data_IF_873257265415
#
_entry.id   IF_873257265415
#
_cell.length_a   1.000
_cell.length_b   1.000
_cell.length_c   1.000
_cell.angle_alpha   90.00
_cell.angle_beta   90.00
_cell.angle_gamma   90.00
#
_symmetry.space_group_name_H-M   'P 1'
#
loop_
_entity.id
_entity.type
_entity.pdbx_description
1 polymer ?
#
# COMPACT_ATOMS: atom_id res chain seq x y z
N UNK A 1 -40.35 -68.77 -62.37
CA UNK A 1 -40.49 -68.09 -63.23
C UNK A 1 -42.02 -67.36 -62.95
N UNK A 2 -42.39 -65.95 -62.59
CA UNK A 2 -43.18 -64.87 -62.61
C UNK A 2 -44.49 -64.86 -62.65
N UNK A 3 -45.50 -64.61 -62.19
CA UNK A 3 -46.49 -63.86 -62.42
C UNK A 3 -47.48 -63.37 -61.54
N UNK A 4 -47.60 -62.30 -61.45
CA UNK A 4 -48.65 -61.26 -60.24
C UNK A 4 -49.78 -61.15 -61.13
N UNK A 5 -51.07 -60.50 -60.31
CA UNK A 5 -51.98 -60.70 -60.91
C UNK A 5 -53.11 -60.92 -60.29
N UNK A 6 -54.09 -60.04 -59.61
CA UNK A 6 -54.91 -59.19 -59.35
C UNK A 6 -55.79 -58.69 -58.48
N UNK A 7 -55.71 -57.95 -57.63
CA UNK A 7 -56.91 -57.74 -56.37
C UNK A 7 -57.71 -56.73 -56.96
N UNK A 8 -58.78 -57.40 -57.55
CA UNK A 8 -59.80 -56.13 -57.97
C UNK A 8 -60.67 -55.50 -57.04
N UNK A 9 -60.14 -54.17 -56.25
CA UNK A 9 -60.82 -53.53 -55.15
C UNK A 9 -62.13 -52.74 -55.63
N UNK A 10 -63.36 -53.51 -55.53
CA UNK A 10 -64.69 -52.92 -56.02
C UNK A 10 -64.55 -51.63 -54.86
N UNK A 11 -64.28 -50.45 -55.39
CA UNK A 11 -64.96 -49.17 -55.50
C UNK A 11 -65.99 -48.75 -55.59
N UNK A 12 -67.14 -48.83 -54.41
CA UNK A 12 -68.30 -48.03 -55.22
C UNK A 12 -68.34 -46.76 -54.65
N UNK A 13 -68.68 -46.04 -55.80
CA UNK A 13 -69.20 -44.74 -55.40
C UNK A 13 -69.82 -43.98 -54.28
N UNK A 14 -69.76 -43.72 -53.40
CA UNK A 14 -70.44 -43.46 -52.11
C UNK A 14 -70.71 -41.43 -51.64
N UNK A 15 -70.50 -40.90 -53.52
CA UNK A 15 -70.10 -39.64 -53.64
C UNK A 15 -72.02 -39.07 -53.70
N UNK A 16 -72.80 -39.88 -53.22
CA UNK A 16 -74.52 -39.68 -53.09
C UNK A 16 -74.94 -39.84 -51.82
N UNK A 17 -73.96 -38.66 -50.82
CA UNK A 17 -75.10 -38.25 -49.75
C UNK A 17 -75.32 -36.84 -49.79
N UNK A 18 -76.26 -36.32 -49.81
CA UNK A 18 -76.86 -35.20 -49.34
C UNK A 18 -76.54 -34.68 -48.17
N UNK A 19 -75.51 -34.15 -47.38
CA UNK A 19 -75.47 -33.82 -46.18
C UNK A 19 -75.84 -32.47 -46.21
N UNK A 20 -76.41 -31.91 -45.19
CA UNK A 20 -76.25 -30.60 -45.44
C UNK A 20 -75.18 -29.73 -45.02
N UNK A 21 -73.79 -29.20 -45.59
CA UNK A 21 -73.09 -28.85 -46.00
C UNK A 21 -73.02 -27.36 -44.70
N UNK A 22 -73.03 -27.91 -43.22
CA UNK A 22 -73.38 -26.21 -42.61
C UNK A 22 -72.24 -25.65 -42.95
N UNK A 23 -72.63 -23.93 -43.80
CA UNK A 23 -71.50 -22.84 -43.90
C UNK A 23 -70.73 -22.86 -42.83
N UNK A 24 -69.51 -23.18 -42.70
CA UNK A 24 -68.62 -22.74 -41.69
C UNK A 24 -68.75 -21.14 -41.28
N UNK A 25 -69.80 -20.58 -40.44
CA UNK A 25 -69.05 -19.67 -40.23
C UNK A 25 -67.84 -19.28 -39.27
N UNK A 26 -67.32 -18.14 -40.05
CA UNK A 26 -65.97 -18.25 -39.40
C UNK A 26 -65.97 -18.19 -38.55
N UNK A 27 -64.88 -18.65 -37.83
CA UNK A 27 -64.13 -18.36 -36.33
C UNK A 27 -63.95 -16.92 -36.17
N UNK A 28 -64.32 -16.14 -35.16
CA UNK A 28 -63.71 -14.81 -35.21
C UNK A 28 -62.23 -14.88 -34.93
N UNK A 29 -61.48 -13.83 -35.56
CA UNK A 29 -60.11 -14.36 -35.80
C UNK A 29 -59.44 -14.69 -34.42
N UNK A 30 -58.97 -15.17 -33.74
CA UNK A 30 -58.42 -15.63 -32.37
C UNK A 30 -57.11 -14.98 -32.38
N UNK A 31 -57.56 -13.71 -31.81
CA UNK A 31 -56.34 -12.49 -31.63
C UNK A 31 -54.94 -13.39 -31.27
N UNK A 32 -54.21 -13.64 -31.66
CA UNK A 32 -52.92 -14.27 -30.78
C UNK A 32 -52.45 -12.82 -30.51
N UNK A 33 -52.32 -12.56 -29.16
CA UNK A 33 -51.94 -11.54 -28.90
C UNK A 33 -50.07 -12.19 -28.58
N UNK A 34 -49.36 -11.73 -29.30
CA UNK A 34 -48.21 -11.79 -29.18
C UNK A 34 -47.34 -11.43 -28.43
N UNK A 35 -47.16 -11.63 -27.35
CA UNK A 35 -46.92 -11.20 -26.16
C UNK A 35 -45.35 -10.15 -26.73
N UNK A 36 -45.16 -8.83 -26.74
CA UNK A 36 -44.01 -8.60 -27.41
C UNK A 36 -42.71 -8.87 -26.54
N UNK A 37 -41.71 -9.01 -27.14
CA UNK A 37 -40.50 -9.59 -26.48
C UNK A 37 -39.64 -8.82 -25.55
N UNK A 38 -40.84 -8.43 -24.23
CA UNK A 38 -39.81 -7.43 -23.16
C UNK A 38 -38.29 -7.71 -23.26
N UNK A 39 -37.80 -6.38 -23.79
CA UNK A 39 -36.46 -6.22 -23.98
C UNK A 39 -35.47 -6.22 -22.73
N UNK A 40 -35.34 -7.41 -22.12
CA UNK A 40 -34.33 -7.90 -21.27
C UNK A 40 -32.83 -7.35 -21.05
N UNK A 41 -32.47 -6.43 -21.90
CA UNK A 41 -31.52 -6.03 -22.37
C UNK A 41 -31.15 -4.56 -21.32
N UNK A 42 -32.26 -3.60 -20.81
CA UNK A 42 -32.64 -2.75 -20.13
C UNK A 42 -31.67 -3.17 -18.83
N UNK A 43 -32.22 -4.09 -18.08
CA UNK A 43 -31.92 -4.23 -16.80
C UNK A 43 -30.01 -5.01 -16.64
N UNK A 44 -29.54 -5.03 -17.30
CA UNK A 44 -28.46 -5.64 -17.52
C UNK A 44 -27.73 -4.25 -17.89
N UNK A 45 -27.95 -3.31 -18.89
CA UNK A 45 -27.29 -1.82 -19.14
C UNK A 45 -27.36 -1.54 -18.06
N UNK A 46 -28.29 -1.23 -17.10
CA UNK A 46 -28.30 -0.31 -15.76
C UNK A 46 -27.33 -0.88 -14.50
N UNK A 47 -27.13 -2.32 -14.28
CA UNK A 47 -26.35 -3.47 -13.78
C UNK A 47 -24.79 -2.77 -14.03
N UNK A 48 -24.40 -2.96 -15.31
CA UNK A 48 -22.89 -2.53 -15.76
C UNK A 48 -22.60 -1.31 -15.72
N UNK A 49 -23.96 -0.33 -15.46
CA UNK A 49 -23.72 1.04 -15.44
C UNK A 49 -23.32 1.48 -13.77
N UNK A 50 -24.20 0.89 -13.12
CA UNK A 50 -24.12 1.10 -11.39
C UNK A 50 -22.65 0.11 -11.44
N UNK A 51 -22.29 -0.94 -11.58
CA UNK A 51 -20.84 -1.68 -11.23
C UNK A 51 -19.72 -0.49 -11.38
N UNK A 52 -19.65 -0.46 -13.14
CA UNK A 52 -18.41 0.90 -13.01
C UNK A 52 -19.00 2.11 -12.74
N UNK A 53 -19.85 2.90 -12.03
CA UNK A 53 -19.81 4.54 -11.04
C UNK A 53 -19.44 3.99 -9.80
N UNK A 54 -19.56 2.81 -9.22
CA UNK A 54 -19.44 2.12 -7.93
C UNK A 54 -17.92 1.62 -7.72
N UNK A 55 -17.42 1.12 -9.28
CA UNK A 55 -15.91 0.99 -9.68
C UNK A 55 -15.22 2.32 -9.40
N UNK A 56 -15.68 3.25 -10.42
CA UNK A 56 -15.08 4.50 -10.23
C UNK A 56 -15.70 5.55 -9.40
N UNK A 57 -16.27 5.80 -8.49
CA UNK A 57 -16.12 6.15 -7.28
C UNK A 57 -15.03 4.93 -6.37
N UNK A 58 -14.85 4.24 -6.08
CA UNK A 58 -13.76 3.48 -4.92
C UNK A 58 -12.47 4.26 -5.62
N UNK A 59 -12.49 3.93 -6.78
CA UNK A 59 -11.38 4.39 -8.06
C UNK A 59 -10.75 5.41 -7.63
N UNK A 60 -11.80 6.56 -7.11
CA UNK A 60 -11.51 8.00 -6.71
C UNK A 60 -10.95 8.19 -5.61
N UNK A 61 -11.89 7.49 -4.64
CA UNK A 61 -11.76 7.76 -3.52
C UNK A 61 -10.88 6.86 -2.99
N UNK A 62 -10.13 5.23 -3.65
CA UNK A 62 -8.83 5.13 -3.08
C UNK A 62 -7.55 5.86 -3.28
N UNK A 63 -7.49 6.44 -4.43
CA UNK A 63 -6.45 7.36 -4.86
C UNK A 63 -5.59 7.96 -3.98
N UNK A 64 -5.49 7.67 -2.69
CA UNK A 64 -5.08 8.18 -1.64
C UNK A 64 -4.97 6.85 -0.80
N UNK A 65 -4.66 5.95 -0.93
CA UNK A 65 -4.06 4.26 -0.45
C UNK A 65 -3.00 3.97 -0.70
N UNK A 66 -1.85 4.96 -0.79
CA UNK A 66 -0.66 4.48 -0.90
C UNK A 66 -0.22 3.95 0.09
N UNK A 67 0.10 2.82 -0.07
CA UNK A 67 1.04 1.49 1.17
C UNK A 67 2.10 2.63 0.83
N UNK A 68 2.37 3.36 1.78
CA UNK A 68 3.31 4.18 2.46
C UNK A 68 4.56 2.83 2.85
N UNK A 69 5.56 2.65 1.62
CA UNK A 69 6.45 1.89 2.14
C UNK A 69 7.94 2.93 3.22
N UNK A 70 8.39 1.86 4.06
CA UNK A 70 9.09 2.55 4.73
C UNK A 70 9.98 3.39 3.72
N UNK A 71 10.65 3.81 2.60
CA UNK A 71 11.51 5.10 1.96
C UNK A 71 10.61 6.00 1.55
N UNK A 72 9.55 6.06 1.41
CA UNK A 72 8.45 6.90 0.97
C UNK A 72 7.77 7.81 2.28
N UNK A 73 7.30 6.87 3.86
CA UNK A 73 7.81 7.49 4.83
C UNK A 73 8.27 8.42 5.60
N UNK A 74 9.69 8.64 4.36
CA UNK A 74 10.45 9.57 4.71
C UNK A 74 10.81 10.52 3.78
N UNK A 75 10.54 10.88 3.03
CA UNK A 75 10.41 11.62 1.85
C UNK A 75 9.71 12.59 2.01
N UNK A 76 9.53 14.08 1.71
CA UNK A 76 9.17 15.15 1.69
C UNK A 76 9.46 16.11 0.24
N UNK A 77 8.69 16.28 -1.04
CA UNK A 77 8.46 16.88 -1.53
C UNK A 77 7.97 18.14 -1.88
N UNK A 78 9.36 19.04 -1.72
CA UNK A 78 9.06 20.92 -1.75
C UNK A 78 8.35 21.26 -2.68
N UNK A 79 7.07 21.12 -3.56
CA UNK A 79 6.12 21.74 -4.23
C UNK A 79 5.66 23.44 -4.21
N UNK A 80 5.57 23.86 -5.43
CA UNK A 80 5.00 24.74 -5.43
C UNK A 80 3.92 25.67 -4.71
N UNK A 81 3.16 24.63 -4.14
CA UNK A 81 1.95 24.28 -3.74
C UNK A 81 2.35 24.08 -1.83
N UNK A 82 3.53 23.94 -1.84
CA UNK A 82 3.72 23.77 -0.25
C UNK A 82 4.60 22.27 -0.32
N UNK A 83 4.72 21.94 1.49
CA UNK A 83 5.44 20.28 1.35
C UNK A 83 4.32 19.39 1.32
N UNK A 84 5.32 18.57 0.69
CA UNK A 84 4.18 17.49 0.30
C UNK A 84 4.64 15.94 0.83
N UNK A 85 4.34 15.15 2.06
CA UNK A 85 3.35 15.59 2.75
C UNK A 85 3.83 17.28 3.83
N UNK A 86 2.94 17.79 4.56
CA UNK A 86 3.06 18.94 4.95
C UNK A 86 3.63 18.23 6.76
N UNK A 87 3.09 17.12 7.11
CA UNK A 87 3.30 16.44 8.28
C UNK A 87 3.78 14.64 7.72
N UNK A 88 5.12 14.99 8.64
CA UNK A 88 5.95 13.60 8.35
C UNK A 88 5.87 13.06 9.36
N UNK A 89 5.68 11.14 9.90
CA UNK A 89 5.97 10.55 11.31
C UNK A 89 7.13 9.87 10.88
N UNK A 90 8.28 10.00 11.56
CA UNK A 90 9.47 9.37 11.51
C UNK A 90 9.91 8.70 13.01
N UNK A 91 10.36 7.66 13.15
CA UNK A 91 11.12 6.63 14.67
C UNK A 91 12.28 8.02 15.06
N UNK A 92 13.08 8.16 15.97
CA UNK A 92 14.40 8.34 16.40
C UNK A 92 15.46 7.85 15.82
N UNK A 93 16.10 7.88 15.30
CA UNK A 93 17.03 7.74 14.44
C UNK A 93 17.25 7.19 12.99
N UNK A 94 16.00 7.56 12.44
CA UNK A 94 15.53 7.50 11.12
C UNK A 94 16.13 9.02 9.94
N UNK A 95 16.36 8.42 8.97
CA UNK A 95 16.51 9.56 7.88
C UNK A 95 15.29 10.31 7.40
N UNK A 96 15.43 11.25 7.00
CA UNK A 96 14.28 12.27 6.31
C UNK A 96 15.10 13.05 5.48
N UNK A 97 14.33 12.71 4.21
CA UNK A 97 15.00 13.55 2.49
C UNK A 97 13.69 14.34 2.43
N UNK A 98 14.26 15.48 1.63
CA UNK A 98 13.49 16.59 1.54
C UNK A 98 13.87 16.96 -0.21
N UNK A 99 13.01 16.41 -1.08
CA UNK A 99 12.81 16.77 -2.58
C UNK A 99 12.74 17.91 -2.74
N UNK A 100 13.49 19.03 -3.59
CA UNK A 100 12.95 19.93 -4.02
C UNK A 100 12.38 19.45 -5.84
N UNK A 101 10.91 19.57 -5.73
CA UNK A 101 10.28 19.71 -7.01
C UNK A 101 9.67 20.85 -7.38
N UNK A 102 10.02 22.00 -6.36
CA UNK A 102 10.20 23.51 -6.98
C UNK A 102 11.23 24.06 -7.97
N UNK A 103 10.42 25.28 -9.14
CA UNK A 103 11.38 26.29 -9.36
C UNK A 103 12.42 26.90 -8.85
N UNK A 104 12.53 26.92 -7.83
CA UNK A 104 13.33 28.17 -6.91
C UNK A 104 14.39 27.14 -5.65
N UNK A 105 15.30 27.95 -5.33
CA UNK A 105 15.72 27.05 -4.15
C UNK A 105 15.84 27.38 -2.68
N UNK A 106 15.68 26.19 -1.87
CA UNK A 106 15.20 26.32 -0.77
C UNK A 106 16.04 25.61 0.76
N UNK A 107 15.99 26.63 1.32
CA UNK A 107 17.30 26.67 2.98
C UNK A 107 15.93 26.16 3.98
N UNK A 108 15.99 25.10 4.50
CA UNK A 108 15.57 24.71 5.75
C UNK A 108 16.05 24.90 6.88
N UNK A 109 15.09 25.56 7.90
CA UNK A 109 15.48 25.83 9.50
C UNK A 109 14.23 25.06 10.40
N UNK A 110 14.78 24.61 11.38
CA UNK A 110 14.21 24.22 13.18
C UNK A 110 14.78 25.24 13.99
N UNK A 111 14.31 25.13 14.64
CA UNK A 111 15.44 25.65 16.26
C UNK A 111 15.11 24.58 16.89
N UNK A 112 14.23 23.72 16.65
CA UNK A 112 13.79 22.41 17.56
C UNK A 112 14.13 21.04 17.41
N UNK A 113 14.72 21.00 16.04
CA UNK A 113 14.91 19.65 15.39
C UNK A 113 16.08 19.35 15.23
N UNK A 114 16.31 18.16 16.21
CA UNK A 114 17.93 17.89 16.53
C UNK A 114 18.07 16.79 15.30
N UNK A 115 19.16 16.87 14.60
CA UNK A 115 19.99 15.80 13.72
C UNK A 115 21.00 15.46 14.34
N UNK A 116 21.86 14.60 13.25
CA UNK A 116 23.44 14.22 13.73
C UNK A 116 24.21 15.69 13.45
N UNK A 117 24.01 16.57 12.56
CA UNK A 117 24.95 18.07 12.35
C UNK A 117 24.64 19.27 13.40
N UNK A 118 23.54 18.88 14.37
CA UNK A 118 22.89 20.02 14.98
C UNK A 118 21.59 20.17 14.74
N UNK A 119 21.09 21.37 15.22
CA UNK A 119 19.41 21.57 14.30
C UNK A 119 19.52 21.82 13.64
N UNK A 120 18.36 21.52 12.51
CA UNK A 120 18.05 21.58 11.40
C UNK A 120 18.45 22.96 10.43
N UNK A 121 19.40 22.68 9.83
CA UNK A 121 20.30 23.66 8.96
C UNK A 121 20.39 23.22 7.69
N UNK A 122 19.75 23.46 6.70
CA UNK A 122 20.32 22.83 5.36
C UNK A 122 21.16 23.50 4.39
N UNK A 123 21.70 23.54 3.08
CA UNK A 123 22.58 24.36 2.04
C UNK A 123 20.97 24.85 1.48
N UNK A 124 21.47 25.74 0.41
CA UNK A 124 20.41 25.45 -0.36
C UNK A 124 20.18 24.47 -0.96
N UNK A 125 19.00 23.69 -1.08
CA UNK A 125 18.31 22.90 -2.16
C UNK A 125 17.98 22.78 -3.78
N UNK A 126 19.22 23.07 -4.42
CA UNK A 126 18.42 23.77 -5.73
C UNK A 126 17.35 22.83 -6.48
N UNK A 127 16.58 23.22 -7.63
CA UNK A 127 15.55 22.48 -8.30
C UNK A 127 15.56 21.21 -8.22
N UNK A 128 14.99 20.16 -8.58
CA UNK A 128 15.86 18.61 -8.66
C UNK A 128 16.75 18.10 -8.19
N UNK A 129 17.35 18.77 -6.93
CA UNK A 129 17.81 18.43 -5.95
C UNK A 129 17.49 17.78 -4.26
N UNK A 130 17.99 17.08 -3.67
CA UNK A 130 17.57 16.32 -2.27
C UNK A 130 18.78 17.09 -1.36
N UNK A 131 18.21 16.61 -0.04
CA UNK A 131 18.73 16.93 1.20
C UNK A 131 17.97 15.67 1.86
N UNK A 132 19.06 14.53 2.57
CA UNK A 132 19.17 14.07 3.71
C UNK A 132 19.76 14.32 5.09
N UNK A 133 18.69 14.08 6.11
CA UNK A 133 19.57 14.42 7.39
C UNK A 133 19.10 12.67 8.44
N UNK A 134 19.77 12.35 9.61
CA UNK A 134 19.41 11.85 10.04
C UNK A 134 19.57 11.92 11.44
N UNK A 135 17.91 12.14 12.12
CA UNK A 135 17.60 11.95 13.81
C UNK A 135 18.77 11.82 14.30
N UNK A 136 19.33 12.18 15.70
CA UNK A 136 19.54 11.32 16.66
C UNK A 136 19.02 10.44 17.09
N UNK A 137 19.55 9.58 17.72
CA UNK A 137 18.47 8.46 18.44
C UNK A 137 18.13 9.55 19.91
N UNK A 138 18.72 10.35 20.02
CA UNK A 138 18.51 10.90 21.55
C UNK A 138 17.29 11.85 21.25
N UNK A 139 17.16 12.25 19.59
CA UNK A 139 15.85 13.48 19.80
C UNK A 139 14.52 12.70 20.44
N UNK A 140 13.75 13.78 21.63
CA UNK A 140 12.91 13.44 22.01
C UNK A 140 11.61 12.74 21.12
N UNK A 141 10.51 11.86 21.87
CA UNK A 141 9.30 12.29 21.15
C UNK A 141 8.25 13.79 20.65
N UNK A 142 8.18 13.59 19.70
CA UNK A 142 7.11 15.18 19.91
C UNK A 142 7.38 15.62 18.52
N UNK A 143 6.39 16.94 18.33
CA UNK A 143 6.50 17.11 17.06
C UNK A 143 6.96 18.77 16.67
N UNK A 144 8.15 18.41 15.66
CA UNK A 144 8.71 19.32 15.26
C UNK A 144 8.53 20.44 13.84
N UNK A 145 8.28 21.16 14.15
CA UNK A 145 8.19 22.24 13.22
C UNK A 145 9.50 23.07 11.97
N UNK A 146 9.44 23.18 11.01
CA UNK A 146 10.44 23.67 10.43
C UNK A 146 9.47 24.65 9.65
N UNK A 147 10.65 25.25 8.46
CA UNK A 147 10.08 26.47 7.95
C UNK A 147 11.24 26.50 6.52
N UNK A 148 11.04 27.30 5.62
CA UNK A 148 12.22 27.36 4.20
C UNK A 148 12.29 29.24 4.50
N UNK A 149 13.69 29.63 4.76
CA UNK A 149 14.22 30.66 5.06
C UNK A 149 14.13 31.33 3.63
N UNK A 150 14.12 31.01 2.44
CA UNK A 150 14.22 31.41 1.26
C UNK A 150 12.53 31.66 0.69
N UNK A 151 11.69 31.08 1.60
CA UNK A 151 10.30 31.56 1.33
C UNK A 151 9.26 30.58 2.47
N UNK A 152 8.89 31.90 3.18
CA UNK A 152 8.24 31.80 4.36
C UNK A 152 6.49 31.28 4.60
N UNK A 153 6.17 30.84 3.61
CA UNK A 153 4.81 30.23 2.87
C UNK A 153 5.37 28.55 2.82
N UNK A 154 6.62 28.21 2.82
CA UNK A 154 6.81 26.72 3.18
C UNK A 154 7.34 26.57 4.33
N UNK A 155 6.34 25.56 4.60
CA UNK A 155 6.42 24.96 5.97
C UNK A 155 5.94 23.59 5.81
N UNK A 156 6.42 22.77 7.46
CA UNK A 156 6.05 21.57 7.66
C UNK A 156 6.27 21.16 9.08
N UNK A 157 5.34 19.69 9.25
CA UNK A 157 6.48 19.46 10.85
C UNK A 157 6.60 17.70 10.57
N UNK A 158 7.40 17.49 11.39
CA UNK A 158 8.11 16.18 11.58
C UNK A 158 7.56 15.49 13.16
N UNK A 159 6.67 14.78 13.92
CA UNK A 159 6.10 14.01 14.02
C UNK A 159 7.27 12.49 14.52
N UNK A 160 8.04 12.92 15.43
CA UNK A 160 8.98 11.99 15.92
C UNK A 160 8.23 10.82 16.89
N UNK A 161 8.22 9.96 17.34
CA UNK A 161 8.19 9.00 17.50
C UNK A 161 9.10 7.91 18.38
N UNK A 162 8.98 7.18 19.69
CA UNK A 162 9.91 7.06 20.14
C UNK A 162 10.35 5.73 19.72
N UNK A 163 11.59 5.30 19.92
CA UNK A 163 12.38 3.87 19.29
C UNK A 163 12.27 2.88 20.26
N UNK A 164 11.31 2.18 20.11
CA UNK A 164 11.05 1.15 21.44
C UNK A 164 12.00 0.22 20.83
N UNK A 165 13.10 0.27 20.30
CA UNK A 165 14.36 -0.91 20.15
C UNK A 165 15.15 -0.76 21.24
N UNK A 166 15.40 0.63 21.80
CA UNK A 166 16.07 1.14 22.72
C UNK A 166 16.39 0.84 24.13
N UNK A 167 14.64 0.37 24.33
CA UNK A 167 14.20 0.17 25.79
C UNK A 167 14.68 -0.95 26.30
N UNK A 168 15.73 -0.93 26.68
CA UNK A 168 16.17 -2.28 27.27
C UNK A 168 15.40 -2.42 28.40
N UNK A 169 14.40 -3.48 28.55
CA UNK A 169 13.79 -4.16 29.87
C UNK A 169 14.25 -3.61 31.11
N UNK A 170 14.06 -2.83 31.57
CA UNK A 170 14.18 -2.56 33.39
C UNK A 170 13.33 -4.10 34.36
N UNK A 171 14.14 -4.73 34.93
CA UNK A 171 13.22 -5.23 35.15
C UNK A 171 12.11 -4.98 36.68
N UNK A 172 11.23 -4.32 36.38
CA UNK A 172 10.03 -4.04 37.36
C UNK A 172 10.38 -4.84 38.68
N UNK A 173 11.24 -4.61 39.50
CA UNK A 173 11.48 -5.58 40.72
C UNK A 173 10.50 -4.79 41.47
N UNK A 174 9.43 -5.45 42.17
CA UNK A 174 8.35 -4.72 42.74
C UNK A 174 8.72 -4.80 44.02
N UNK A 175 8.83 -3.98 44.72
CA UNK A 175 9.38 -3.41 46.17
C UNK A 175 8.64 -4.13 47.36
N UNK A 176 9.57 -5.00 47.67
CA UNK A 176 8.61 -5.84 49.16
C UNK A 176 8.53 -4.65 50.29
N UNK A 177 7.56 -4.48 50.12
CA UNK A 177 7.61 -3.94 51.74
C UNK A 177 8.00 -5.39 52.68
N UNK A 178 8.70 -4.39 53.74
CA UNK A 178 9.39 -5.15 54.88
C UNK A 178 9.35 -3.66 56.06
N UNK A 179 8.70 -3.32 56.95
CA UNK A 179 8.90 -2.45 57.72
C UNK A 179 9.50 -3.13 58.80
N UNK A 180 9.88 -2.78 59.55
CA UNK A 180 10.46 -2.35 60.77
C UNK A 180 10.72 -3.86 61.67
N UNK A 181 12.35 -3.72 61.86
CA UNK A 181 12.79 -3.88 63.30
C UNK A 181 14.13 -2.75 63.69
N UNK A 182 14.21 -2.19 64.50
CA UNK A 182 15.35 -1.27 65.10
C UNK A 182 16.75 -1.15 64.91
N UNK A 183 17.22 -0.21 64.92
CA UNK A 183 18.62 -0.14 64.77
C UNK A 183 19.70 -0.61 65.92
N UNK A 184 20.98 -1.00 66.03
CA UNK A 184 21.99 -0.61 67.05
C UNK A 184 22.56 0.22 66.30
N UNK A 185 23.42 1.04 67.43
CA UNK A 185 24.49 2.63 67.61
C UNK A 185 25.55 1.42 67.52
N UNK A 186 26.81 1.83 66.59
CA UNK A 186 28.24 1.95 67.03
C UNK A 186 28.37 2.46 65.66
N UNK A 187 29.05 3.45 66.83
CA UNK A 187 30.13 4.60 66.39
C UNK A 187 31.76 4.28 66.35
N UNK A 188 32.18 4.80 65.26
CA UNK A 188 33.25 5.67 65.18
C UNK A 188 34.38 6.02 63.73
N UNK A 189 34.08 7.45 63.27
CA UNK A 189 35.43 7.91 62.62
C UNK A 189 36.36 8.16 63.23
N UNK A 190 37.77 8.12 62.48
CA UNK A 190 38.24 8.95 61.14
C UNK A 190 39.15 8.79 60.22
N UNK A 191 38.85 9.43 59.12
CA UNK A 191 39.83 10.56 58.49
C UNK A 191 41.18 10.01 57.96
N UNK A 192 42.08 10.45 56.98
CA UNK A 192 42.02 11.00 55.92
C UNK A 192 42.25 10.76 54.49
N UNK A 193 42.19 11.84 53.46
CA UNK A 193 43.10 11.93 52.25
C UNK A 193 42.61 12.14 51.32
N UNK A 194 42.31 13.34 50.70
CA UNK A 194 43.15 14.67 50.40
C UNK A 194 43.54 13.92 48.71
N UNK A 195 42.54 14.81 47.72
CA UNK A 195 43.27 14.76 46.11
C UNK A 195 44.34 13.96 45.20
N UNK A 196 43.42 14.31 43.95
CA UNK A 196 43.44 13.87 42.92
C UNK A 196 44.89 14.81 42.42
N UNK A 197 45.37 14.51 41.41
CA UNK A 197 45.47 14.45 39.94
C UNK A 197 46.17 13.29 39.02
N UNK A 198 45.21 13.31 37.41
CA UNK A 198 45.76 13.17 36.80
C UNK A 198 47.09 12.14 36.20
N UNK A 199 47.36 11.36 34.97
CA UNK A 199 47.78 11.30 34.01
C UNK A 199 47.22 10.01 32.70
N UNK A 200 47.79 10.60 31.82
CA UNK A 200 47.42 9.71 30.46
C UNK A 200 48.10 8.78 30.79
N UNK A 201 48.21 7.15 30.15
CA UNK A 201 48.36 6.39 29.45
C UNK A 201 47.89 6.10 27.92
N UNK A 202 48.94 6.53 26.83
CA UNK A 202 48.88 5.93 25.40
C UNK A 202 49.71 5.02 25.30
N UNK A 203 48.88 3.81 24.89
CA UNK A 203 49.78 2.78 24.81
C UNK A 203 49.29 2.36 23.00
N UNK A 204 50.56 2.27 22.03
CA UNK A 204 50.27 1.93 20.84
C UNK A 204 50.78 0.06 20.78
N UNK A 205 49.76 -0.41 20.02
CA UNK A 205 50.46 -1.76 19.11
C UNK A 205 49.09 -2.69 18.92
N UNK A 206 49.26 -2.50 17.33
CA UNK A 206 49.61 -3.18 16.51
C UNK A 206 48.77 -4.64 16.26
N UNK A 207 47.73 -4.46 15.49
CA UNK A 207 47.01 -5.93 14.49
C UNK A 207 47.18 -7.36 14.87
N UNK A 208 46.30 -8.06 15.08
CA UNK A 208 45.59 -9.28 14.28
C UNK A 208 44.42 -9.43 13.74
N UNK A 209 44.02 -9.76 12.59
CA UNK A 209 42.86 -10.31 12.33
C UNK A 209 43.13 -11.16 10.83
N UNK A 210 43.46 -12.29 11.37
CA UNK A 210 43.50 -13.47 10.56
C UNK A 210 42.22 -14.10 11.12
N UNK A 211 41.57 -14.07 9.83
CA UNK A 211 40.85 -15.92 9.45
C UNK A 211 39.66 -16.25 10.12
N UNK A 212 38.50 -16.24 9.55
CA UNK A 212 37.56 -17.30 9.07
C UNK A 212 36.74 -16.66 7.49
N UNK A 213 36.78 -17.77 7.02
CA UNK A 213 36.14 -17.67 5.64
C UNK A 213 34.71 -18.25 6.00
N UNK A 214 33.89 -18.46 4.44
CA UNK A 214 32.56 -18.00 4.20
C UNK A 214 31.54 -18.77 4.58
N UNK A 215 30.40 -18.43 4.87
CA UNK A 215 28.95 -18.94 4.72
C UNK A 215 28.54 -18.34 3.94
N UNK A 216 28.21 -19.18 2.64
CA UNK A 216 27.62 -19.10 1.70
C UNK A 216 26.47 -20.00 1.77
N UNK A 217 25.05 -19.78 1.63
CA UNK A 217 23.95 -20.97 0.80
C UNK A 217 22.67 -20.11 1.14
N UNK A 218 21.34 -20.89 -0.30
CA UNK A 218 21.08 -19.63 -0.96
C UNK A 218 19.67 -19.35 -1.39
N UNK A 219 19.39 -19.14 -2.57
CA UNK A 219 17.89 -19.42 -3.38
C UNK A 219 16.97 -18.32 -2.48
N UNK A 220 15.88 -18.29 -3.57
CA UNK A 220 15.97 -17.74 -5.10
C UNK A 220 14.67 -16.73 -4.52
N UNK A 221 14.59 -15.84 -5.71
CA UNK A 221 14.03 -14.45 -6.30
C UNK A 221 13.50 -14.44 -7.66
N UNK A 222 13.52 -15.73 -8.40
CA UNK A 222 12.72 -15.90 -9.34
C UNK A 222 11.47 -16.03 -9.09
N UNK A 223 11.05 -14.86 -9.95
CA UNK A 223 9.60 -15.27 -10.91
C UNK A 223 8.51 -13.79 -10.59
N UNK A 224 8.98 -12.58 -10.81
CA UNK A 224 8.32 -11.76 -10.85
C UNK A 224 8.11 -11.16 -12.69
N UNK A 225 9.09 -11.92 -13.45
CA UNK A 225 9.16 -11.64 -14.27
C UNK A 225 7.97 -12.90 -15.21
N UNK A 226 7.83 -13.91 -14.50
CA UNK A 226 7.26 -14.90 -15.09
C UNK A 226 5.64 -15.14 -14.92
N UNK A 227 5.31 -14.23 -14.05
CA UNK A 227 3.96 -14.31 -14.11
C UNK A 227 3.23 -12.64 -15.40
N UNK A 228 3.80 -12.26 -15.38
CA UNK A 228 4.05 -10.49 -16.70
C UNK A 228 4.33 -11.35 -17.96
N UNK A 229 4.96 -12.31 -18.11
CA UNK A 229 5.02 -12.99 -19.62
C UNK A 229 3.98 -14.43 -19.15
N UNK A 230 3.50 -14.69 -18.71
CA UNK A 230 2.57 -15.92 -18.91
C UNK A 230 1.24 -14.63 -18.91
N UNK A 231 0.83 -13.60 -18.42
CA UNK A 231 -0.49 -12.53 -18.81
C UNK A 231 -0.26 -12.09 -19.77
N UNK A 232 1.10 -11.65 -21.18
CA UNK A 232 1.40 -11.41 -21.96
C UNK A 232 0.80 -12.48 -22.71
N UNK A 233 1.47 -13.55 -22.80
CA UNK A 233 0.67 -14.79 -23.50
C UNK A 233 -0.53 -14.95 -23.54
N UNK A 234 -1.45 -15.08 -22.39
CA UNK A 234 -3.00 -15.07 -22.26
C UNK A 234 -3.52 -14.21 -23.20
N UNK A 235 -2.95 -12.89 -23.44
CA UNK A 235 -3.80 -11.81 -23.37
C UNK A 235 -3.76 -11.63 -25.43
N UNK A 236 -2.33 -12.23 -25.56
CA UNK A 236 -2.00 -12.07 -27.03
C UNK A 236 -3.20 -13.82 -27.58
N UNK A 237 -3.22 -14.37 -27.26
CA UNK A 237 -3.68 -16.03 -27.32
C UNK A 237 -5.16 -15.42 -27.12
N UNK A 238 -5.81 -14.69 -26.90
CA UNK A 238 -7.01 -14.10 -26.88
C UNK A 238 -7.86 -13.04 -27.69
N UNK A 239 -6.58 -12.11 -28.08
CA UNK A 239 -6.75 -11.30 -29.15
C UNK A 239 -6.39 -11.97 -31.02
N UNK A 240 -6.08 -12.99 -30.27
CA UNK A 240 -5.55 -13.71 -31.82
C UNK A 240 -6.64 -15.01 -32.15
N UNK A 241 -7.96 -15.19 -30.79
CA UNK A 241 -8.78 -15.77 -31.10
C UNK A 241 -10.19 -14.76 -31.59
N UNK A 242 -9.86 -13.79 -30.93
CA UNK A 242 -11.19 -12.71 -31.63
C UNK A 242 -10.92 -12.13 -32.98
N UNK A 243 -10.10 -12.28 -33.47
CA UNK A 243 -9.65 -11.98 -35.18
C UNK A 243 -9.96 -13.06 -35.86
N UNK A 244 -10.45 -14.76 -35.51
CA UNK A 244 -10.70 -15.55 -36.04
C UNK A 244 -12.07 -15.92 -36.33
N UNK A 245 -12.93 -15.46 -35.65
CA UNK A 245 -14.17 -15.23 -35.43
C UNK A 245 -15.16 -13.70 -36.66
#
# INVERSE_FOLDING_TARGET
MSRFDHFMIRIHPHWESIDDIAVRQGHPPTRVVVASPRSRSTAAIIGIIVVLLLGYFFYRETGSLEAQTVADQSNIHITANGMQPIDITVTSGEEITWINDDDKPHILSSDTLETHEGLLYTSAIFPNESYTVLLTDTVLPGQYDYISLTDPAMYGSVLVRENISSSTQYPFIPSQTDQAVNPPLFETEPSPSVSAPSSIVINPNTITHQTQKPFRQPETGASTWVAGLLGLVVLASMMRRARVL
#
